data_IF_320346311842
#
_entry.id   IF_320346311842
#
_cell.length_a   1.000
_cell.length_b   1.000
_cell.length_c   1.000
_cell.angle_alpha   90.00
_cell.angle_beta   90.00
_cell.angle_gamma   90.00
#
_symmetry.space_group_name_H-M   'P 1'
#
loop_
_entity.id
_entity.type
_entity.pdbx_description
1 polymer ?
#
# COMPACT_ATOMS: atom_id res chain seq x y z
N UNK A 1 -11.27 -7.62 -7.11
CA UNK A 1 -10.90 -6.21 -6.44
C UNK A 1 -9.68 -7.01 -5.69
N UNK A 2 -8.08 -6.21 -5.41
CA UNK A 2 -7.31 -6.73 -4.69
C UNK A 2 -6.92 -5.18 -4.01
N UNK A 3 -6.30 -4.96 -2.63
CA UNK A 3 -5.79 -4.84 -1.51
C UNK A 3 -4.05 -3.92 -2.35
N UNK A 4 -4.32 -3.17 -2.78
CA UNK A 4 -2.68 -2.36 -3.26
C UNK A 4 -2.07 -1.84 -1.68
N UNK A 5 -0.87 -2.06 -1.37
CA UNK A 5 0.18 -1.84 -0.95
C UNK A 5 1.59 -1.20 -1.48
N UNK A 6 2.26 -0.94 -0.35
CA UNK A 6 3.61 0.08 -0.74
C UNK A 6 3.84 1.20 -1.00
N UNK A 7 5.40 1.55 -1.81
CA UNK A 7 5.34 3.23 -1.99
C UNK A 7 4.38 3.65 -2.99
N UNK A 8 3.44 3.16 -4.00
CA UNK A 8 2.73 3.32 -5.19
C UNK A 8 1.65 4.38 -4.91
N UNK A 9 1.42 4.13 -4.07
CA UNK A 9 0.09 4.65 -2.98
C UNK A 9 0.73 6.38 -2.70
N UNK A 10 1.88 6.29 -2.16
CA UNK A 10 2.19 7.96 -1.93
C UNK A 10 2.74 8.90 -2.93
N UNK A 11 2.70 8.14 -4.60
CA UNK A 11 2.97 8.63 -5.90
C UNK A 11 1.36 8.73 -6.24
N UNK A 12 0.06 7.69 -6.41
CA UNK A 12 -0.81 7.60 -6.91
C UNK A 12 -1.91 9.21 -6.80
N UNK A 13 -1.98 9.92 -7.62
CA UNK A 13 -3.17 11.04 -7.84
C UNK A 13 -4.33 10.91 -8.81
N UNK A 14 -4.98 11.37 -8.61
CA UNK A 14 -6.36 11.67 -9.32
C UNK A 14 -6.60 13.05 -9.51
N UNK A 15 -7.41 13.35 -10.70
CA UNK A 15 -7.95 14.36 -10.31
C UNK A 15 -9.49 14.39 -10.21
N UNK A 16 -9.35 15.47 -9.57
CA UNK A 16 -11.05 15.62 -9.02
C UNK A 16 -11.33 17.47 -8.89
N UNK A 17 -12.72 17.79 -9.69
CA UNK A 17 -12.60 19.31 -9.36
C UNK A 17 -11.56 20.42 -10.50
N UNK A 18 -10.84 19.58 -11.24
CA UNK A 18 -10.36 20.12 -11.91
C UNK A 18 -8.35 20.44 -11.22
N UNK A 19 -8.40 19.49 -10.20
CA UNK A 19 -7.33 19.74 -8.79
C UNK A 19 -6.86 18.49 -8.83
N UNK A 20 -5.44 18.33 -8.94
CA UNK A 20 -4.58 16.67 -8.95
C UNK A 20 -4.65 16.68 -7.34
N UNK A 21 -4.76 15.72 -6.94
CA UNK A 21 -5.19 15.39 -5.25
C UNK A 21 -4.90 13.76 -5.89
N UNK A 22 -3.79 13.67 -4.41
CA UNK A 22 -3.99 11.99 -3.74
C UNK A 22 -4.72 11.21 -3.53
N UNK A 23 -4.60 9.68 -4.38
CA UNK A 23 -5.70 8.96 -4.53
C UNK A 23 -6.57 8.63 -2.99
N UNK A 24 -5.42 8.97 -2.29
CA UNK A 24 -5.80 8.48 -0.71
C UNK A 24 -5.64 9.54 -0.14
N UNK A 25 -6.77 9.99 0.57
CA UNK A 25 -6.65 11.25 1.71
C UNK A 25 -5.72 11.10 2.56
N UNK A 26 -5.37 10.36 3.58
CA UNK A 26 -4.37 10.19 4.54
C UNK A 26 -3.16 11.03 3.73
N UNK A 27 -2.47 10.73 2.82
CA UNK A 27 -1.40 11.58 1.95
C UNK A 27 -1.55 13.22 2.07
N UNK A 28 -3.18 13.42 1.96
CA UNK A 28 -2.94 14.99 2.52
C UNK A 28 -3.11 15.80 3.69
N UNK A 29 -3.67 14.56 5.11
CA UNK A 29 -3.66 14.68 6.17
C UNK A 29 -2.01 15.08 6.23
N UNK A 30 -1.35 13.60 5.98
CA UNK A 30 0.33 13.86 6.57
C UNK A 30 0.92 14.50 6.04
N UNK A 31 0.61 15.72 5.16
CA UNK A 31 1.41 16.57 4.34
C UNK A 31 2.57 15.66 3.82
N UNK A 32 2.69 14.42 3.23
CA UNK A 32 3.66 13.67 2.65
C UNK A 32 3.37 13.25 1.05
N UNK A 33 4.18 13.15 0.50
CA UNK A 33 4.18 12.79 -0.95
C UNK A 33 5.50 12.46 -1.33
N UNK A 34 5.53 11.22 -2.03
CA UNK A 34 6.63 10.77 -3.07
C UNK A 34 6.79 11.38 -4.67
N UNK A 35 7.94 11.63 -4.59
CA UNK A 35 8.38 12.09 -6.49
C UNK A 35 9.77 11.18 -7.05
N UNK A 36 9.32 10.06 -7.59
CA UNK A 36 10.18 8.97 -8.00
C UNK A 36 9.87 9.07 -9.48
N UNK A 37 10.68 8.45 -10.04
CA UNK A 37 11.03 7.78 -11.84
C UNK A 37 10.46 6.65 -11.67
N UNK A 38 10.01 5.46 -10.51
CA UNK A 38 9.80 4.31 -10.67
C UNK A 38 9.26 3.64 -9.18
N UNK A 39 8.65 3.16 -9.30
CA UNK A 39 7.90 3.03 -7.60
C UNK A 39 7.59 1.28 -7.93
N UNK A 40 6.84 0.69 -6.47
CA UNK A 40 6.30 -0.56 -6.57
C UNK A 40 5.19 -0.25 -5.72
N UNK A 41 4.06 -1.61 -6.28
CA UNK A 41 2.85 -1.84 -5.65
C UNK A 41 3.20 -3.69 -5.23
N UNK A 42 2.31 -3.55 -4.06
CA UNK A 42 2.54 -5.12 -3.03
C UNK A 42 0.88 -5.21 -3.56
N UNK A 43 0.78 -6.81 -4.17
CA UNK A 43 -0.74 -6.71 -4.26
C UNK A 43 -1.10 -8.20 -3.79
N UNK A 44 -2.03 -8.45 -3.05
CA UNK A 44 -2.30 -9.38 -2.00
C UNK A 44 -3.26 -10.24 -3.09
N UNK A 45 -3.15 -10.97 -4.13
CA UNK A 45 -3.74 -11.34 -5.10
C UNK A 45 -2.91 -13.07 -5.60
N UNK A 46 -3.68 -14.09 -6.07
CA UNK A 46 -3.44 -15.13 -6.42
C UNK A 46 -3.14 -15.16 -7.80
N UNK A 47 -3.43 -14.58 -8.78
CA UNK A 47 -2.94 -14.44 -10.17
C UNK A 47 -2.41 -12.95 -10.77
N UNK A 48 -2.14 -12.97 -12.14
CA UNK A 48 -0.98 -12.19 -12.42
C UNK A 48 -1.90 -10.89 -12.60
N UNK A 49 -2.07 -9.45 -12.22
CA UNK A 49 -2.82 -8.36 -12.31
C UNK A 49 -3.39 -7.94 -13.88
N UNK A 50 -4.45 -8.34 -14.49
CA UNK A 50 -4.44 -7.51 -16.11
C UNK A 50 -3.47 -6.39 -16.46
N UNK A 51 -3.00 -6.14 -17.48
CA UNK A 51 -2.46 -5.18 -18.09
C UNK A 51 -2.98 -3.60 -17.67
N UNK A 52 -3.98 -3.65 -18.11
CA UNK A 52 -5.09 -2.50 -17.50
C UNK A 52 -5.05 -1.68 -16.40
N UNK A 53 -4.39 -2.58 -15.19
CA UNK A 53 -4.14 -2.15 -14.15
C UNK A 53 -3.02 -1.99 -13.61
N UNK A 54 -2.20 -2.04 -14.33
CA UNK A 54 -0.86 -1.24 -14.16
C UNK A 54 -0.20 -0.47 -14.65
N UNK A 55 -1.33 -0.18 -16.02
CA UNK A 55 -1.61 1.13 -16.85
C UNK A 55 -1.96 2.25 -15.87
N UNK A 56 -3.12 1.22 -15.03
CA UNK A 56 -3.85 2.73 -13.99
C UNK A 56 -2.83 3.03 -13.38
N UNK A 57 -2.29 2.12 -12.36
CA UNK A 57 -1.23 2.66 -11.66
C UNK A 57 -0.42 3.41 -11.76
N UNK A 58 0.40 2.74 -13.18
CA UNK A 58 1.46 4.07 -13.84
C UNK A 58 1.39 5.49 -14.23
N UNK A 59 -0.13 5.58 -14.96
CA UNK A 59 -0.96 6.64 -15.27
C UNK A 59 -1.13 8.08 -13.54
N UNK A 60 -1.26 6.86 -12.52
CA UNK A 60 -2.14 7.34 -11.29
C UNK A 60 -0.36 7.95 -10.61
N UNK A 61 0.34 7.34 -10.90
CA UNK A 61 1.85 7.66 -10.40
C UNK A 61 2.39 8.59 -11.10
N UNK A 62 2.03 8.79 -12.40
CA UNK A 62 2.80 9.74 -13.15
C UNK A 62 4.51 8.81 -13.45
N UNK A 63 4.25 7.46 -14.05
CA UNK A 63 5.44 6.97 -14.40
C UNK A 63 5.12 6.24 -15.78
N UNK A 64 6.42 5.65 -16.37
CA UNK A 64 5.91 4.69 -17.72
C UNK A 64 5.54 3.34 -16.95
N UNK A 65 4.75 2.69 -17.55
CA UNK A 65 4.35 1.05 -17.15
C UNK A 65 5.27 0.12 -16.97
N UNK A 66 6.39 0.14 -17.32
CA UNK A 66 8.01 -0.43 -16.98
C UNK A 66 8.50 -0.13 -15.82
N UNK A 67 8.47 1.35 -15.75
CA UNK A 67 8.77 1.56 -14.64
C UNK A 67 7.95 1.32 -13.36
N UNK A 68 6.78 0.44 -13.08
CA UNK A 68 5.91 -0.09 -12.27
C UNK A 68 6.54 -1.74 -11.40
N UNK A 69 6.82 -1.93 -10.74
CA UNK A 69 7.30 -3.06 -10.15
C UNK A 69 6.39 -3.62 -9.34
N UNK A 70 5.56 -5.16 -9.47
CA UNK A 70 4.53 -5.41 -9.17
C UNK A 70 4.78 -6.83 -8.42
N UNK A 71 4.68 -6.54 -7.06
CA UNK A 71 4.86 -7.82 -5.99
C UNK A 71 3.55 -8.32 -5.90
N UNK A 72 3.79 -10.07 -6.30
CA UNK A 72 2.06 -10.14 -6.08
C UNK A 72 2.94 -10.79 -4.50
N UNK A 73 1.47 -11.32 -3.47
CA UNK A 73 2.15 -11.78 -2.67
C UNK A 73 0.44 -12.58 -1.78
N UNK A 74 -0.11 -14.13 -3.05
CA UNK A 74 -1.10 -14.85 -1.95
C UNK A 74 -0.83 -15.05 -0.26
N UNK A 75 -2.15 -15.05 -0.58
CA UNK A 75 -2.47 -15.03 1.11
C UNK A 75 -1.90 -16.83 1.96
N UNK A 76 -2.25 -17.41 1.03
CA UNK A 76 -1.75 -18.91 0.92
C UNK A 76 -0.29 -18.71 1.09
N UNK A 77 0.33 -18.05 0.80
CA UNK A 77 2.10 -18.04 0.43
C UNK A 77 2.59 -17.23 1.83
N UNK A 78 4.28 -17.99 1.89
CA UNK A 78 5.09 -17.44 3.00
C UNK A 78 4.95 -16.04 2.94
N UNK A 79 5.27 -15.63 1.93
CA UNK A 79 5.63 -14.00 1.73
C UNK A 79 4.00 -13.27 1.86
N UNK A 80 2.77 -13.93 1.69
CA UNK A 80 2.02 -13.30 2.44
C UNK A 80 1.60 -13.39 3.87
N UNK A 81 1.85 -14.55 4.23
CA UNK A 81 1.53 -14.47 5.77
C UNK A 81 2.66 -13.51 6.11
N UNK A 82 4.02 -13.37 5.87
CA UNK A 82 4.92 -12.43 6.73
C UNK A 82 4.17 -11.04 6.14
N UNK A 83 3.79 -10.50 5.72
CA UNK A 83 3.45 -9.05 5.03
C UNK A 83 2.68 -8.84 5.90
N UNK A 84 1.31 -9.23 5.99
CA UNK A 84 0.60 -9.34 6.69
C UNK A 84 0.55 -9.33 8.36
N UNK A 85 1.81 -10.02 8.60
CA UNK A 85 2.22 -10.42 10.25
C UNK A 85 2.74 -8.57 10.48
N UNK A 86 3.69 -8.49 9.57
CA UNK A 86 4.91 -7.48 9.46
C UNK A 86 3.98 -6.06 10.02
N UNK A 87 2.80 -6.03 9.59
CA UNK A 87 2.37 -4.56 9.84
C UNK A 87 1.67 -4.42 11.31
N UNK A 88 1.70 -5.14 12.08
CA UNK A 88 1.44 -4.75 12.84
C UNK A 88 1.73 -3.94 13.74
N UNK A 89 2.75 -2.94 13.52
CA UNK A 89 2.99 -1.52 13.80
C UNK A 89 2.22 -0.76 13.44
N UNK A 90 1.95 -0.46 11.95
CA UNK A 90 0.70 -0.29 11.01
C UNK A 90 -0.83 0.10 11.66
N UNK A 91 -0.79 -1.34 12.31
CA UNK A 91 -2.46 -1.83 12.39
C UNK A 91 -2.66 -0.70 13.55
N UNK A 92 -1.50 -0.27 14.53
CA UNK A 92 -1.25 0.49 15.98
C UNK A 92 -1.70 1.93 15.40
N UNK A 93 -0.47 2.06 14.48
CA UNK A 93 -0.63 3.68 13.97
C UNK A 93 -1.83 3.86 13.17
N UNK A 94 -2.69 2.64 12.26
CA UNK A 94 -3.91 3.20 12.02
C UNK A 94 -4.81 3.26 12.91
N UNK A 95 -4.80 2.25 14.29
CA UNK A 95 -5.97 2.89 15.29
C UNK A 95 -5.93 3.88 15.63
N UNK A 96 -4.71 4.50 16.09
CA UNK A 96 -4.94 5.70 16.80
C UNK A 96 -4.99 7.15 15.77
N UNK A 97 -4.68 7.01 14.68
CA UNK A 97 -5.26 7.48 13.41
C UNK A 97 -6.99 7.92 13.57
N UNK A 98 -7.75 6.62 13.21
CA UNK A 98 -9.23 6.06 13.04
C UNK A 98 -9.82 6.80 14.95
N UNK A 99 -8.90 6.91 15.86
CA UNK A 99 -9.32 7.38 17.23
C UNK A 99 -9.20 9.43 16.91
N UNK A 100 -8.40 9.66 15.92
CA UNK A 100 -8.02 11.42 16.03
C UNK A 100 -6.73 11.30 16.96
N UNK A 101 -6.09 10.45 17.21
CA UNK A 101 -4.50 10.86 17.90
C UNK A 101 -4.04 11.31 16.92
N UNK A 102 -3.09 12.72 17.59
CA UNK A 102 -2.03 13.41 16.74
C UNK A 102 -0.97 12.58 16.28
N UNK A 103 -1.13 12.01 15.20
CA UNK A 103 0.23 11.09 14.52
C UNK A 103 1.27 11.53 14.87
N UNK A 104 1.47 13.08 14.76
CA UNK A 104 3.58 13.73 14.98
C UNK A 104 3.79 13.59 16.21
N UNK A 105 2.98 13.17 17.31
CA UNK A 105 2.95 13.00 18.38
C UNK A 105 3.46 11.39 18.58
N UNK A 106 3.46 10.60 17.76
CA UNK A 106 4.41 9.70 17.82
C UNK A 106 5.45 9.90 17.10
N UNK A 107 6.83 9.65 18.24
CA UNK A 107 7.57 9.87 17.71
C UNK A 107 8.53 8.53 17.28
N UNK A 108 8.38 7.62 17.45
CA UNK A 108 8.95 6.10 16.76
C UNK A 108 7.90 5.21 17.30
N UNK A 109 8.47 3.67 17.17
CA UNK A 109 7.49 2.53 17.69
C UNK A 109 7.93 1.22 17.28
N UNK A 110 7.97 0.15 17.83
CA UNK A 110 8.64 -1.43 17.37
C UNK A 110 7.39 -2.05 18.21
N UNK A 111 7.33 -2.65 17.09
CA UNK A 111 5.78 -4.03 17.21
C UNK A 111 6.39 -5.41 17.20
N UNK A 112 6.07 -6.55 17.62
CA UNK A 112 6.03 -7.70 17.29
C UNK A 112 4.71 -8.57 16.94
N UNK A 113 4.85 -9.74 15.96
CA UNK A 113 3.85 -10.46 16.17
C UNK A 113 4.25 -11.66 15.66
N UNK A 114 3.28 -13.20 16.33
CA UNK A 114 3.88 -14.18 15.68
C UNK A 114 3.17 -14.43 13.80
N UNK A 115 4.29 -15.43 13.61
CA UNK A 115 3.71 -15.76 11.98
C UNK A 115 2.92 -17.01 12.52
N UNK A 116 1.62 -16.75 11.48
CA UNK A 116 0.73 -17.77 11.48
C UNK A 116 1.64 -19.26 10.77
N UNK A 117 0.55 -20.41 11.35
CA UNK A 117 1.09 -21.62 10.26
C UNK A 117 0.69 -21.18 9.04
N UNK A 118 1.37 -21.58 7.78
CA UNK A 118 0.96 -21.38 6.06
C UNK A 118 -0.21 -22.48 6.15
N UNK A 119 -1.33 -21.58 5.48
CA UNK A 119 -2.76 -22.23 5.18
C UNK A 119 -3.02 -22.65 3.58
N UNK A 120 -3.48 -23.55 3.43
CA UNK A 120 -3.08 -23.68 2.07
C UNK A 120 -4.39 -23.17 0.99
N UNK A 121 -5.03 -22.65 1.80
CA UNK A 121 -6.59 -22.10 0.83
C UNK A 121 -6.38 -19.73 1.11
N UNK A 122 -6.96 -19.60 0.18
CA UNK A 122 -6.80 -18.03 0.32
C UNK A 122 -7.99 -17.67 0.52
N UNK A 123 -7.84 -17.37 2.19
CA UNK A 123 -9.20 -16.75 3.11
C UNK A 123 -9.47 -15.35 2.75
#
# INVERSE_FOLDING_TARGET
YALGSGPARAMATKVKDGVEKPVEELYEELGYRDVCGETAIVMEVDKVPPVEVIEKIARACKVESDSVHVILTPTSSLAGGMQVVSRVLEVALHKAHSLNFPLGNIIDGMASAPVPPPHPDFV
#
